data_IF_440288779477
#
_entry.id   IF_440288779477
#
_cell.length_a   1.000
_cell.length_b   1.000
_cell.length_c   1.000
_cell.angle_alpha   90.00
_cell.angle_beta   90.00
_cell.angle_gamma   90.00
#
_symmetry.space_group_name_H-M   'P 1'
#
loop_
_entity.id
_entity.type
_entity.pdbx_description
1 polymer ?
#
# COMPACT_ATOMS: atom_id res chain seq x y z
N UNK A 1 -5.58 -13.95 25.22
CA UNK A 1 -4.37 -13.96 26.20
C UNK A 1 -3.54 -13.31 25.55
N UNK A 2 -3.51 -11.90 26.01
CA UNK A 2 -2.74 -11.13 25.94
C UNK A 2 -2.92 -9.52 26.39
N UNK A 3 -2.85 -9.40 27.82
CA UNK A 3 -2.47 -7.71 28.12
C UNK A 3 -1.06 -7.12 28.25
N UNK A 4 -1.25 -5.93 26.99
CA UNK A 4 0.17 -5.08 27.24
C UNK A 4 -0.65 -3.72 28.23
N UNK A 5 -0.07 -3.22 28.93
CA UNK A 5 0.05 -2.30 30.02
C UNK A 5 -0.07 -1.17 29.06
N UNK A 6 -0.53 -0.31 29.39
CA UNK A 6 -0.61 0.96 28.84
C UNK A 6 0.28 2.10 30.47
N UNK A 7 1.27 2.59 30.31
CA UNK A 7 2.07 3.25 31.24
C UNK A 7 1.76 4.55 30.85
N UNK A 8 0.92 5.58 31.77
CA UNK A 8 1.21 7.25 31.61
C UNK A 8 2.66 7.42 32.80
N UNK A 9 2.93 8.46 31.48
CA UNK A 9 4.46 8.82 31.72
C UNK A 9 4.05 10.30 33.01
N UNK A 10 3.80 10.39 34.01
CA UNK A 10 3.42 11.62 35.23
C UNK A 10 5.12 12.33 35.66
N UNK A 11 5.29 13.47 34.46
CA UNK A 11 6.20 14.18 35.04
C UNK A 11 5.50 15.25 36.34
N UNK A 12 6.29 14.87 37.17
CA UNK A 12 6.31 15.37 38.61
C UNK A 12 7.25 16.34 38.23
N UNK A 13 6.62 17.81 38.44
CA UNK A 13 7.31 18.88 38.65
C UNK A 13 7.27 19.18 40.35
N UNK A 14 8.82 18.58 40.95
CA UNK A 14 9.35 18.80 42.22
C UNK A 14 10.06 19.53 42.42
N UNK A 15 9.74 21.27 42.05
CA UNK A 15 10.01 22.29 42.90
C UNK A 15 11.14 22.15 44.15
N UNK A 16 11.39 22.62 44.18
CA UNK A 16 12.69 22.27 45.13
C UNK A 16 12.83 23.00 46.39
N UNK A 17 12.24 22.32 47.61
CA UNK A 17 11.78 23.15 49.04
C UNK A 17 12.88 23.92 49.46
N UNK A 18 14.09 23.65 49.07
CA UNK A 18 15.36 24.38 49.53
C UNK A 18 15.74 25.63 48.88
N UNK A 19 14.93 25.88 47.87
CA UNK A 19 15.51 26.81 46.88
C UNK A 19 14.59 28.23 47.68
N UNK A 20 13.35 27.86 48.20
CA UNK A 20 12.39 29.19 48.39
C UNK A 20 12.67 29.28 49.97
N UNK A 21 13.06 28.03 50.65
CA UNK A 21 13.65 28.71 52.33
C UNK A 21 15.13 29.39 52.15
N UNK A 22 16.08 29.40 50.86
CA UNK A 22 16.84 30.36 51.29
C UNK A 22 16.69 31.66 51.03
N UNK A 23 15.53 32.05 49.68
CA UNK A 23 15.21 33.12 49.68
C UNK A 23 14.66 33.84 50.65
N UNK A 24 13.84 33.54 51.68
CA UNK A 24 13.10 33.71 52.67
C UNK A 24 14.15 33.96 53.87
N UNK A 25 15.21 33.53 53.74
CA UNK A 25 16.39 33.74 54.83
C UNK A 25 17.06 34.80 54.73
N UNK A 26 17.69 34.76 53.44
CA UNK A 26 18.27 35.85 52.88
C UNK A 26 17.85 37.47 53.11
N UNK A 27 16.35 37.30 52.83
CA UNK A 27 15.23 38.37 53.34
C UNK A 27 15.43 39.01 54.24
N UNK A 28 15.10 37.99 55.26
CA UNK A 28 15.11 38.14 56.74
C UNK A 28 16.37 39.05 57.39
N UNK A 29 17.60 38.13 56.85
CA UNK A 29 18.66 38.80 57.63
C UNK A 29 18.55 40.45 57.08
N UNK A 30 18.36 40.43 55.71
CA UNK A 30 18.78 42.53 55.02
C UNK A 30 17.81 43.18 56.18
N UNK A 31 16.51 42.68 56.31
CA UNK A 31 15.69 43.56 57.08
C UNK A 31 16.34 43.65 58.50
N UNK A 32 16.71 43.12 59.17
CA UNK A 32 17.49 42.52 60.60
C UNK A 32 18.65 44.05 60.57
N UNK A 33 19.22 43.90 59.76
CA UNK A 33 20.78 44.72 59.57
C UNK A 33 19.96 45.79 59.14
N UNK A 34 18.76 46.47 58.44
CA UNK A 34 18.25 47.80 58.17
C UNK A 34 17.79 48.67 59.37
N UNK A 35 17.67 47.45 60.70
CA UNK A 35 16.75 48.05 61.75
C UNK A 35 17.87 48.55 62.61
N UNK A 36 19.19 48.07 62.68
CA UNK A 36 20.49 48.56 63.96
C UNK A 36 20.93 49.94 63.25
N UNK A 37 20.60 50.39 62.45
CA UNK A 37 21.57 51.51 61.86
C UNK A 37 20.53 53.18 62.21
N UNK A 38 19.46 53.05 62.99
CA UNK A 38 18.33 53.91 63.04
C UNK A 38 18.39 54.95 64.14
N UNK A 39 19.16 54.29 65.74
CA UNK A 39 19.80 54.81 66.68
C UNK A 39 20.95 55.64 67.03
N UNK A 40 21.19 56.46 66.26
CA UNK A 40 22.42 57.24 67.02
C UNK A 40 22.19 58.77 66.35
N UNK A 41 21.51 59.60 66.95
CA UNK A 41 21.36 61.00 66.63
C UNK A 41 21.35 61.43 68.18
N UNK A 42 22.36 61.60 68.47
CA UNK A 42 22.10 62.59 69.70
C UNK A 42 22.57 64.01 69.55
N UNK A 43 21.39 64.66 70.69
CA UNK A 43 21.57 65.95 70.48
C UNK A 43 23.03 66.61 71.38
N UNK A 44 23.59 67.43 70.41
CA UNK A 44 24.58 67.85 70.86
C UNK A 44 24.16 69.78 70.66
N UNK A 45 23.76 70.42 72.14
CA UNK A 45 23.61 71.89 71.95
C UNK A 45 25.01 72.57 71.69
N UNK A 46 25.27 73.72 70.62
CA UNK A 46 26.51 74.26 70.32
C UNK A 46 26.31 75.31 71.16
N UNK A 47 27.34 75.34 71.58
CA UNK A 47 27.95 77.10 72.26
C UNK A 47 27.86 77.87 71.03
N UNK A 48 27.45 78.86 71.52
CA UNK A 48 27.88 80.21 70.39
C UNK A 48 29.09 80.55 70.37
N UNK A 49 29.53 80.49 69.15
CA UNK A 49 31.28 80.99 68.97
C UNK A 49 31.37 81.69 67.81
N UNK A 50 31.45 83.02 67.77
CA UNK A 50 31.81 84.11 66.57
C UNK A 50 32.87 83.55 65.84
N UNK A 51 32.72 82.25 65.25
CA UNK A 51 33.45 82.02 64.15
C UNK A 51 32.40 80.96 63.22
N UNK A 52 31.71 80.65 64.04
CA UNK A 52 31.07 79.55 63.55
C UNK A 52 29.94 79.59 61.85
N UNK A 53 29.74 80.83 61.43
CA UNK A 53 29.02 81.15 60.39
C UNK A 53 30.21 80.47 59.17
N UNK A 54 31.57 80.37 58.84
CA UNK A 54 32.37 80.27 57.91
C UNK A 54 32.44 78.63 57.75
N UNK A 55 32.36 77.80 59.32
CA UNK A 55 32.61 76.64 59.65
C UNK A 55 31.40 75.65 59.04
N UNK A 56 30.44 76.89 59.40
CA UNK A 56 28.75 75.94 59.05
C UNK A 56 28.35 76.01 57.53
N UNK A 57 29.01 77.06 56.79
CA UNK A 57 29.24 77.72 55.29
C UNK A 57 29.62 76.15 54.73
N UNK A 58 31.16 76.21 55.05
CA UNK A 58 31.68 75.18 54.80
C UNK A 58 30.98 73.38 54.54
N UNK A 59 30.65 73.28 55.80
CA UNK A 59 29.84 71.59 56.22
C UNK A 59 28.51 72.51 55.16
N UNK A 60 27.39 73.30 54.97
CA UNK A 60 26.65 73.09 53.75
C UNK A 60 27.31 73.22 52.71
N UNK A 61 28.35 73.58 52.19
CA UNK A 61 28.90 73.46 50.80
C UNK A 61 29.78 71.97 49.92
N UNK A 62 30.15 71.47 51.54
CA UNK A 62 30.62 70.08 51.10
C UNK A 62 30.06 68.75 51.06
N UNK A 63 28.01 69.32 52.45
CA UNK A 63 26.88 68.81 51.94
C UNK A 63 26.80 69.01 50.81
N UNK A 64 26.40 70.01 50.60
CA UNK A 64 25.82 70.55 48.80
C UNK A 64 26.37 69.54 47.81
N UNK A 65 27.51 69.81 47.55
CA UNK A 65 28.94 68.77 46.68
C UNK A 65 28.40 67.26 46.87
N UNK A 66 28.37 66.83 48.26
CA UNK A 66 27.85 65.19 48.20
C UNK A 66 26.82 64.73 47.85
N UNK A 67 25.45 65.78 48.41
CA UNK A 67 24.34 65.17 47.41
C UNK A 67 23.96 65.76 45.76
N UNK A 68 24.88 66.36 45.07
CA UNK A 68 25.16 66.67 43.87
C UNK A 68 25.86 65.35 43.42
N UNK A 69 27.00 64.77 43.98
CA UNK A 69 27.51 63.89 43.76
C UNK A 69 26.70 62.21 42.91
N UNK A 70 26.10 62.05 44.61
CA UNK A 70 24.97 61.28 44.76
C UNK A 70 24.21 61.15 43.83
N UNK A 71 23.63 62.43 43.61
CA UNK A 71 22.39 62.30 42.30
C UNK A 71 23.20 62.22 40.82
N UNK A 72 23.81 62.85 41.16
CA UNK A 72 24.50 62.43 39.51
C UNK A 72 25.60 60.53 39.51
N UNK A 73 25.38 60.22 40.68
CA UNK A 73 25.66 59.11 40.74
C UNK A 73 24.45 58.45 40.44
N UNK A 74 23.12 58.24 41.28
CA UNK A 74 21.97 57.83 40.88
C UNK A 74 21.45 57.83 39.71
N UNK A 75 21.66 58.87 39.03
CA UNK A 75 21.12 59.64 37.70
C UNK A 75 21.88 58.80 36.45
N UNK A 76 23.43 58.12 36.58
CA UNK A 76 23.91 57.77 36.24
C UNK A 76 23.92 56.05 36.17
N UNK A 77 23.53 55.33 37.33
CA UNK A 77 23.17 54.14 37.01
C UNK A 77 21.42 54.27 36.95
N UNK A 78 20.53 55.16 37.17
CA UNK A 78 19.42 54.75 36.64
C UNK A 78 18.96 54.70 34.81
N UNK A 79 20.35 55.75 34.26
CA UNK A 79 20.90 55.66 33.03
C UNK A 79 20.76 54.03 32.39
N UNK A 80 22.14 53.51 33.20
CA UNK A 80 22.58 52.51 33.22
C UNK A 80 21.40 51.19 33.35
N UNK A 81 20.75 51.42 34.27
CA UNK A 81 19.30 50.23 34.66
C UNK A 81 18.33 50.30 33.19
N UNK A 82 18.03 51.93 32.80
CA UNK A 82 17.20 51.85 31.70
C UNK A 82 17.61 50.94 30.29
N UNK A 83 18.95 51.81 30.25
CA UNK A 83 19.71 50.89 28.54
C UNK A 83 19.70 48.96 29.42
N UNK A 84 19.79 48.74 30.02
CA UNK A 84 19.92 47.28 30.84
C UNK A 84 18.00 46.59 30.67
N UNK A 85 17.10 47.56 30.90
CA UNK A 85 15.78 46.82 31.02
C UNK A 85 15.78 47.13 29.29
N UNK A 86 16.07 47.56 28.56
CA UNK A 86 15.96 48.05 27.19
C UNK A 86 16.44 46.56 26.53
N UNK A 87 17.84 46.23 26.57
CA UNK A 87 18.30 45.41 26.15
C UNK A 87 17.81 43.73 26.57
N UNK A 88 17.45 43.78 27.66
CA UNK A 88 16.99 42.74 28.03
C UNK A 88 15.05 42.67 27.74
N UNK A 89 14.76 43.53 26.90
CA UNK A 89 13.28 43.59 26.45
C UNK A 89 13.38 43.29 24.94
N UNK A 90 14.35 43.60 23.98
CA UNK A 90 14.57 43.33 23.01
C UNK A 90 15.38 41.62 23.05
N UNK A 91 16.16 41.15 23.99
CA UNK A 91 16.25 39.70 23.79
C UNK A 91 15.25 39.08 24.36
N UNK A 92 14.43 38.92 25.12
CA UNK A 92 13.18 38.73 25.41
C UNK A 92 12.39 38.63 24.53
N UNK A 93 12.33 39.71 23.30
CA UNK A 93 10.91 39.80 22.40
C UNK A 93 11.84 38.74 21.04
N UNK A 94 13.21 38.47 21.17
CA UNK A 94 13.92 37.77 20.42
C UNK A 94 13.52 36.33 20.64
N UNK A 95 13.29 35.84 22.03
CA UNK A 95 13.53 34.71 22.11
C UNK A 95 12.11 34.14 22.13
N UNK A 96 10.93 34.84 22.59
CA UNK A 96 9.71 35.11 22.27
C UNK A 96 9.48 34.14 20.51
N UNK A 97 10.03 34.98 19.75
CA UNK A 97 9.81 34.56 18.73
C UNK A 97 10.74 33.64 18.01
N UNK A 98 11.84 33.29 18.55
CA UNK A 98 12.27 32.10 18.51
C UNK A 98 11.47 31.12 18.82
N UNK A 99 11.04 30.94 20.14
CA UNK A 99 10.59 29.98 20.50
C UNK A 99 8.92 29.55 19.77
N UNK A 100 8.34 30.67 18.93
CA UNK A 100 6.78 30.63 18.60
C UNK A 100 7.68 29.81 16.82
N UNK A 101 8.84 30.76 16.22
CA UNK A 101 9.02 29.71 15.22
C UNK A 101 9.39 28.09 15.50
N UNK A 102 10.20 27.68 16.74
CA UNK A 102 10.28 26.40 17.25
C UNK A 102 9.34 25.48 17.20
N UNK A 103 8.11 26.24 17.87
CA UNK A 103 7.08 25.47 18.07
C UNK A 103 6.48 25.09 16.96
N UNK A 104 6.29 26.33 15.67
CA UNK A 104 5.52 26.17 14.32
C UNK A 104 6.67 24.42 13.92
N UNK A 105 7.72 24.92 13.82
CA UNK A 105 8.59 23.67 13.08
C UNK A 105 8.43 22.39 13.56
N UNK A 106 8.56 22.30 15.25
CA UNK A 106 7.78 21.23 15.99
C UNK A 106 6.51 20.69 15.59
N UNK A 107 5.43 21.71 14.91
CA UNK A 107 4.43 20.89 14.86
C UNK A 107 4.10 20.58 13.51
N UNK A 108 4.90 21.16 12.29
CA UNK A 108 5.07 20.14 11.32
C UNK A 108 5.69 19.49 11.09
N UNK A 109 6.75 19.10 12.05
CA UNK A 109 7.70 17.99 11.95
C UNK A 109 6.66 17.16 12.52
N UNK A 110 5.95 17.13 13.53
CA UNK A 110 4.79 15.95 14.38
C UNK A 110 3.77 15.46 12.83
N UNK A 111 2.90 16.26 12.32
CA UNK A 111 2.43 16.12 11.52
C UNK A 111 3.10 15.25 9.99
N UNK A 112 4.53 15.78 9.88
CA UNK A 112 5.15 15.26 8.84
C UNK A 112 5.65 13.50 9.05
N UNK A 113 5.73 13.04 10.63
CA UNK A 113 6.29 12.15 10.93
C UNK A 113 4.53 11.20 11.10
N UNK A 114 3.77 11.84 11.50
CA UNK A 114 2.05 11.11 11.29
C UNK A 114 1.73 10.77 9.53
N UNK A 115 2.20 12.13 8.93
CA UNK A 115 2.28 11.43 7.77
C UNK A 115 2.70 10.56 7.51
N UNK A 116 4.19 10.24 7.47
CA UNK A 116 4.83 9.31 7.23
C UNK A 116 4.98 7.74 7.68
N UNK A 117 4.21 7.61 9.34
CA UNK A 117 3.53 6.79 9.64
C UNK A 117 2.70 6.14 9.11
N UNK A 118 1.47 6.91 8.53
CA UNK A 118 0.63 6.50 7.86
C UNK A 118 0.66 6.21 6.46
N UNK A 119 1.78 6.21 5.85
CA UNK A 119 2.48 5.65 4.53
C UNK A 119 2.87 5.24 4.80
N UNK A 120 3.91 4.40 5.95
CA UNK A 120 4.80 3.07 6.08
C UNK A 120 3.59 2.27 6.08
N UNK A 121 2.49 2.55 7.52
CA UNK A 121 1.39 1.33 7.70
C UNK A 121 0.60 0.84 6.34
N UNK A 122 -0.12 2.07 5.69
CA UNK A 122 -0.45 1.70 4.63
C UNK A 122 0.38 0.93 3.44
N UNK A 123 1.71 0.97 3.75
CA UNK A 123 2.73 0.50 2.24
C UNK A 123 2.84 -1.17 2.67
N UNK A 124 3.11 -1.14 4.38
CA UNK A 124 3.21 -2.59 5.08
C UNK A 124 1.64 -3.32 4.63
N UNK A 125 0.60 -2.78 4.76
CA UNK A 125 -0.91 -3.34 4.70
C UNK A 125 -0.97 -3.87 3.45
N UNK A 126 -0.37 -3.31 2.37
CA UNK A 126 -0.63 -3.26 0.94
C UNK A 126 0.34 -4.78 0.20
N UNK A 127 1.88 -4.34 0.88
CA UNK A 127 2.68 -6.07 0.95
C UNK A 127 2.36 -6.84 1.29
N UNK A 128 1.60 -7.04 2.72
CA UNK A 128 1.36 -8.15 3.19
C UNK A 128 -0.52 -8.82 2.13
N UNK A 129 -1.37 -8.06 1.63
CA UNK A 129 -2.34 -8.49 0.94
C UNK A 129 -1.80 -8.68 -0.48
N UNK A 130 -0.47 -8.41 -1.27
CA UNK A 130 0.23 -8.92 -2.33
C UNK A 130 0.66 -10.23 -2.09
N UNK A 131 1.42 -10.42 -0.66
CA UNK A 131 2.09 -11.75 -0.16
C UNK A 131 1.11 -12.69 -0.16
N UNK A 132 -0.39 -12.14 0.28
CA UNK A 132 -1.46 -13.29 0.92
C UNK A 132 -2.00 -13.55 -0.79
N UNK A 133 -2.22 -13.08 -1.48
CA UNK A 133 -2.23 -12.95 -3.14
C UNK A 133 -1.83 -13.76 -3.93
N UNK A 134 -0.51 -13.29 -3.46
CA UNK A 134 0.59 -14.18 -4.67
C UNK A 134 0.39 -16.07 -3.97
N UNK A 135 0.77 -15.81 -2.75
CA UNK A 135 0.48 -17.31 -1.92
C UNK A 135 -0.94 -18.16 -2.33
N UNK A 136 -1.74 -17.47 -2.32
CA UNK A 136 -2.78 -18.18 -3.40
C UNK A 136 -2.93 -18.10 -4.69
N UNK A 137 -2.60 -17.28 -5.50
CA UNK A 137 -2.27 -17.12 -7.00
C UNK A 137 -1.33 -18.70 -7.10
N UNK A 138 0.04 -18.51 -6.22
CA UNK A 138 0.72 -19.85 -6.78
C UNK A 138 -0.18 -21.04 -6.26
N UNK A 139 -0.53 -21.70 -5.35
CA UNK A 139 -1.42 -22.54 -4.71
C UNK A 139 -2.50 -23.37 -5.87
N UNK A 140 -3.19 -22.24 -6.37
CA UNK A 140 -4.45 -22.10 -7.34
C UNK A 140 -3.69 -22.53 -9.10
N UNK A 141 -2.27 -22.14 -9.27
CA UNK A 141 -1.75 -22.54 -10.36
C UNK A 141 -1.02 -24.38 -10.19
N UNK A 142 -0.52 -24.13 -9.10
CA UNK A 142 0.06 -25.40 -8.63
C UNK A 142 -1.39 -26.70 -8.77
N UNK A 143 -2.81 -26.34 -8.61
CA UNK A 143 -3.88 -27.26 -8.98
C UNK A 143 -3.92 -27.16 -10.58
N UNK A 144 -4.55 -26.15 -10.82
CA UNK A 144 -4.53 -26.21 -12.06
C UNK A 144 -3.58 -26.73 -13.15
N UNK A 145 -2.18 -27.01 -12.66
CA UNK A 145 -1.15 -27.60 -13.46
C UNK A 145 -1.24 -28.74 -12.75
N UNK A 146 -1.78 -29.55 -11.93
CA UNK A 146 -2.35 -31.02 -11.88
C UNK A 146 -3.75 -31.32 -12.48
N UNK A 147 -4.57 -30.83 -12.39
CA UNK A 147 -5.59 -30.34 -12.97
C UNK A 147 -5.09 -30.65 -14.67
N UNK A 148 -4.59 -30.13 -15.19
CA UNK A 148 -3.97 -30.27 -16.28
C UNK A 148 -3.44 -31.62 -17.05
N UNK A 149 -2.41 -32.02 -16.35
CA UNK A 149 -2.07 -33.35 -16.45
C UNK A 149 -2.58 -34.55 -16.09
N UNK A 150 -3.91 -34.46 -15.23
CA UNK A 150 -4.38 -35.19 -15.23
C UNK A 150 -5.49 -35.53 -16.43
N UNK A 151 -6.25 -33.81 -16.88
CA UNK A 151 -6.69 -34.53 -18.04
C UNK A 151 -6.52 -34.27 -19.39
N UNK A 152 -4.94 -34.47 -19.37
CA UNK A 152 -4.44 -34.75 -20.37
C UNK A 152 -3.69 -36.37 -20.63
N UNK A 153 -3.86 -36.98 -19.36
CA UNK A 153 -3.43 -38.45 -19.31
C UNK A 153 -5.11 -38.89 -19.84
N UNK A 154 -6.12 -38.39 -19.24
CA UNK A 154 -7.57 -39.16 -20.01
C UNK A 154 -7.52 -38.57 -21.10
N UNK A 155 -7.43 -38.01 -21.70
CA UNK A 155 -7.69 -37.50 -22.98
C UNK A 155 -6.54 -38.43 -23.73
N UNK A 156 -5.23 -39.12 -23.17
CA UNK A 156 -4.35 -39.86 -24.03
C UNK A 156 -5.28 -41.22 -23.56
N UNK A 157 -5.72 -41.46 -22.71
CA UNK A 157 -6.40 -42.85 -22.35
C UNK A 157 -7.52 -43.14 -23.23
N UNK A 158 -8.82 -42.09 -23.50
CA UNK A 158 -9.35 -42.61 -24.20
C UNK A 158 -9.17 -42.35 -25.74
N UNK A 159 -8.20 -41.29 -26.04
CA UNK A 159 -7.88 -41.85 -27.53
C UNK A 159 -7.55 -43.29 -27.70
N UNK A 160 -6.53 -43.46 -26.78
CA UNK A 160 -6.19 -45.00 -26.70
C UNK A 160 -6.96 -46.66 -26.88
N UNK A 161 -8.12 -46.07 -25.87
CA UNK A 161 -9.64 -46.14 -25.69
C UNK A 161 -10.11 -46.94 -26.78
N UNK A 162 -10.80 -45.07 -27.41
CA UNK A 162 -11.16 -45.26 -29.29
C UNK A 162 -10.04 -45.92 -30.01
N UNK A 163 -9.19 -46.01 -30.61
CA UNK A 163 -8.26 -46.69 -31.16
C UNK A 163 -8.20 -48.26 -31.41
N UNK A 164 -8.41 -48.77 -30.14
CA UNK A 164 -8.45 -50.04 -30.00
C UNK A 164 -9.91 -50.62 -30.16
N UNK A 165 -10.90 -49.70 -29.83
CA UNK A 165 -12.42 -50.30 -29.89
C UNK A 165 -11.92 -50.20 -32.02
N UNK A 166 -11.46 -48.98 -32.45
CA UNK A 166 -11.51 -48.96 -33.78
C UNK A 166 -11.23 -49.66 -34.61
N UNK A 167 -9.81 -50.13 -34.03
CA UNK A 167 -8.96 -51.50 -34.41
C UNK A 167 -9.98 -52.65 -34.36
N UNK A 168 -10.70 -52.96 -33.20
CA UNK A 168 -11.51 -54.13 -32.54
C UNK A 168 -13.13 -54.59 -33.63
N UNK A 169 -13.52 -53.00 -34.20
CA UNK A 169 -14.47 -52.75 -35.28
C UNK A 169 -14.14 -53.24 -36.46
N UNK A 170 -13.18 -52.83 -36.88
CA UNK A 170 -12.45 -52.68 -38.05
C UNK A 170 -12.26 -54.32 -38.53
N UNK A 171 -11.83 -54.92 -37.16
CA UNK A 171 -11.57 -56.73 -37.09
C UNK A 171 -12.35 -57.42 -37.59
N UNK A 172 -13.31 -57.25 -36.88
CA UNK A 172 -14.79 -57.70 -36.96
C UNK A 172 -14.90 -57.82 -38.20
N UNK A 173 -15.44 -56.56 -38.87
CA UNK A 173 -15.58 -56.62 -39.90
C UNK A 173 -15.37 -56.81 -40.98
N UNK A 174 -13.74 -57.23 -41.27
CA UNK A 174 -13.30 -57.63 -41.92
C UNK A 174 -13.32 -59.32 -41.62
N UNK A 175 -13.39 -59.64 -40.95
CA UNK A 175 -13.58 -61.18 -39.70
C UNK A 175 -15.30 -61.59 -40.73
N UNK A 176 -16.13 -60.82 -40.57
CA UNK A 176 -17.20 -61.09 -40.83
C UNK A 176 -17.59 -61.17 -42.64
N UNK A 177 -16.71 -60.02 -43.00
CA UNK A 177 -17.20 -60.75 -44.58
C UNK A 177 -15.80 -61.23 -44.97
N UNK A 178 -14.69 -61.88 -44.67
CA UNK A 178 -14.03 -62.88 -44.76
C UNK A 178 -14.34 -64.23 -44.93
N UNK A 179 -15.70 -64.18 -43.52
CA UNK A 179 -16.49 -65.78 -43.65
C UNK A 179 -17.57 -65.69 -44.51
N UNK A 180 -17.66 -64.32 -45.29
CA UNK A 180 -19.26 -64.44 -45.97
C UNK A 180 -18.61 -64.83 -47.32
N UNK A 181 -17.13 -64.32 -47.41
CA UNK A 181 -16.30 -64.83 -48.99
C UNK A 181 -16.25 -66.21 -49.08
N UNK A 182 -15.85 -66.99 -47.46
CA UNK A 182 -15.70 -68.45 -47.87
C UNK A 182 -16.61 -68.90 -47.59
N UNK A 183 -17.63 -68.81 -47.28
CA UNK A 183 -19.47 -69.28 -47.46
C UNK A 183 -19.83 -69.16 -48.80
N UNK A 184 -19.01 -68.01 -49.31
CA UNK A 184 -19.98 -67.64 -50.83
C UNK A 184 -18.55 -69.11 -51.53
N UNK A 185 -17.69 -69.57 -51.71
CA UNK A 185 -16.37 -70.09 -52.48
C UNK A 185 -16.06 -71.53 -51.80
N UNK A 186 -16.40 -71.80 -50.65
CA UNK A 186 -16.30 -73.16 -50.18
C UNK A 186 -17.05 -73.78 -50.10
N UNK A 187 -17.03 -75.01 -50.90
CA UNK A 187 -17.64 -76.65 -50.60
C UNK A 187 -18.78 -76.83 -50.93
N UNK A 188 -19.93 -76.25 -50.91
CA UNK A 188 -21.15 -77.33 -51.19
C UNK A 188 -22.19 -76.11 -52.64
N UNK A 189 -21.77 -74.89 -52.38
CA UNK A 189 -22.67 -74.52 -53.40
C UNK A 189 -21.63 -74.35 -54.82
N UNK A 190 -20.52 -74.56 -54.93
CA UNK A 190 -19.30 -74.83 -56.62
C UNK A 190 -19.46 -76.00 -56.81
N UNK A 191 -19.99 -76.88 -55.90
CA UNK A 191 -19.98 -78.56 -55.78
C UNK A 191 -21.45 -78.60 -56.56
N UNK A 192 -21.96 -77.95 -55.95
CA UNK A 192 -23.82 -78.33 -56.26
C UNK A 192 -24.18 -77.75 -57.57
N UNK A 193 -23.85 -76.48 -58.15
CA UNK A 193 -23.75 -75.74 -58.89
C UNK A 193 -23.07 -76.32 -60.43
N UNK A 194 -22.23 -76.84 -59.94
CA UNK A 194 -21.38 -77.90 -60.94
C UNK A 194 -22.36 -79.38 -61.20
N UNK A 195 -23.43 -79.96 -60.13
CA UNK A 195 -23.99 -80.64 -60.49
C UNK A 195 -25.00 -80.88 -61.32
N UNK A 196 -25.87 -79.63 -61.15
CA UNK A 196 -27.23 -79.24 -61.85
C UNK A 196 -27.20 -78.03 -62.77
N UNK A 197 -28.00 -78.38 -63.61
CA UNK A 197 -28.37 -76.94 -64.48
C UNK A 197 -29.39 -76.70 -64.91
N UNK A 198 -30.47 -76.64 -63.31
CA UNK A 198 -31.34 -76.14 -63.29
C UNK A 198 -31.23 -74.90 -62.21
N UNK A 199 -30.41 -75.18 -61.37
CA UNK A 199 -29.95 -74.12 -60.25
C UNK A 199 -29.80 -72.76 -60.36
N UNK A 200 -29.74 -72.39 -61.46
CA UNK A 200 -29.11 -71.04 -61.90
C UNK A 200 -29.61 -70.26 -61.10
N UNK A 201 -31.51 -70.11 -60.64
CA UNK A 201 -32.24 -69.28 -60.46
C UNK A 201 -32.10 -68.98 -58.63
N UNK A 202 -31.71 -70.20 -58.11
CA UNK A 202 -31.11 -69.98 -56.43
C UNK A 202 -29.69 -69.67 -56.55
N UNK A 203 -28.95 -69.92 -57.55
CA UNK A 203 -27.62 -69.39 -57.40
C UNK A 203 -27.55 -67.58 -57.01
N UNK A 204 -28.67 -66.55 -57.95
CA UNK A 204 -28.37 -65.58 -58.03
C UNK A 204 -28.92 -64.97 -56.31
N UNK A 205 -30.49 -65.99 -56.16
CA UNK A 205 -30.95 -65.21 -54.68
C UNK A 205 -29.98 -65.63 -54.03
N UNK A 206 -29.13 -66.51 -54.11
CA UNK A 206 -27.62 -66.61 -52.72
C UNK A 206 -26.53 -65.49 -52.82
N UNK A 207 -26.45 -64.71 -53.97
CA UNK A 207 -25.44 -63.97 -54.49
C UNK A 207 -25.74 -62.30 -54.06
N UNK A 208 -27.46 -62.28 -54.29
CA UNK A 208 -28.01 -61.32 -53.70
C UNK A 208 -28.23 -61.04 -52.08
N UNK A 209 -28.38 -62.46 -51.40
CA UNK A 209 -28.27 -62.53 -50.07
C UNK A 209 -26.93 -61.98 -49.89
N UNK A 210 -25.84 -62.56 -50.44
CA UNK A 210 -24.26 -62.28 -49.88
C UNK A 210 -24.45 -60.98 -50.26
N UNK A 211 -24.53 -60.00 -51.35
CA UNK A 211 -24.59 -59.28 -51.88
C UNK A 211 -25.34 -57.79 -50.25
N UNK A 212 -26.39 -58.47 -50.23
CA UNK A 212 -27.00 -57.25 -49.01
C UNK A 212 -26.49 -57.60 -47.60
N UNK A 213 -26.09 -58.54 -47.39
CA UNK A 213 -25.23 -58.58 -46.27
C UNK A 213 -23.45 -57.85 -46.15
N UNK A 214 -23.09 -57.82 -47.43
CA UNK A 214 -21.96 -57.22 -47.73
C UNK A 214 -22.22 -55.40 -47.60
N UNK A 215 -23.40 -55.47 -48.17
CA UNK A 215 -23.65 -54.28 -48.19
C UNK A 215 -24.07 -53.21 -46.83
N UNK A 216 -24.51 -54.17 -46.04
CA UNK A 216 -24.93 -53.93 -44.73
C UNK A 216 -23.55 -53.61 -43.54
N UNK A 217 -23.14 -54.55 -43.93
CA UNK A 217 -21.79 -54.51 -43.66
C UNK A 217 -21.17 -52.62 -43.54
N UNK A 218 -20.73 -52.59 -44.79
CA UNK A 218 -19.94 -51.07 -44.99
C UNK A 218 -21.18 -50.26 -44.86
N UNK A 219 -22.62 -50.35 -44.63
CA UNK A 219 -23.26 -49.18 -43.98
C UNK A 219 -22.86 -48.90 -42.28
N UNK A 220 -22.36 -50.28 -41.90
CA UNK A 220 -22.24 -50.55 -40.28
C UNK A 220 -20.34 -50.38 -39.83
N UNK A 221 -19.89 -49.86 -41.00
CA UNK A 221 -18.12 -49.92 -40.87
C UNK A 221 -17.98 -48.12 -40.21
N UNK A 222 -17.41 -48.02 -39.10
CA UNK A 222 -17.34 -46.92 -38.56
C UNK A 222 -16.24 -46.48 -39.62
N UNK A 223 -16.47 -44.65 -39.94
CA UNK A 223 -15.57 -43.80 -40.43
C UNK A 223 -15.50 -43.27 -39.15
N UNK A 224 -14.02 -43.15 -38.61
CA UNK A 224 -13.49 -41.66 -37.96
C UNK A 224 -13.67 -40.45 -38.40
N UNK A 225 -14.90 -39.77 -37.90
CA UNK A 225 -14.61 -38.50 -38.33
C UNK A 225 -13.15 -37.29 -37.91
N UNK A 226 -12.38 -37.32 -39.09
CA UNK A 226 -10.99 -36.43 -38.73
C UNK A 226 -11.42 -35.10 -38.53
N UNK A 227 -11.10 -34.53 -37.95
CA UNK A 227 -11.36 -32.58 -37.51
C UNK A 227 -11.63 -31.91 -39.04
N UNK A 228 -11.82 -32.17 -40.32
CA UNK A 228 -11.81 -31.22 -41.52
C UNK A 228 -12.95 -30.85 -42.56
N UNK A 229 -14.16 -31.65 -41.61
CA UNK A 229 -14.87 -31.60 -42.44
C UNK A 229 -16.51 -30.85 -41.21
N UNK A 230 -16.02 -30.08 -40.17
CA UNK A 230 -17.19 -29.47 -39.41
C UNK A 230 -16.55 -28.04 -38.78
N UNK A 231 -16.13 -27.01 -39.77
CA UNK A 231 -16.42 -25.99 -39.58
C UNK A 231 -17.26 -24.96 -40.28
N UNK A 232 -18.48 -25.44 -41.15
CA UNK A 232 -18.77 -24.30 -42.05
C UNK A 232 -20.53 -25.03 -41.61
N UNK A 233 -20.97 -25.36 -40.17
CA UNK A 233 -22.57 -25.36 -39.58
C UNK A 233 -22.86 -24.74 -38.56
N UNK A 234 -22.05 -24.56 -37.73
CA UNK A 234 -22.34 -23.90 -36.36
C UNK A 234 -22.34 -22.35 -36.37
N UNK A 235 -21.77 -21.60 -37.12
CA UNK A 235 -21.55 -20.27 -37.12
C UNK A 235 -22.92 -19.27 -37.44
N UNK A 236 -24.10 -19.77 -38.06
CA UNK A 236 -25.19 -18.91 -37.99
C UNK A 236 -26.73 -18.67 -37.14
N UNK A 237 -26.22 -19.35 -35.67
CA UNK A 237 -26.90 -18.68 -34.77
C UNK A 237 -26.15 -18.21 -33.60
N UNK A 238 -25.94 -16.50 -33.17
CA UNK A 238 -26.09 -16.07 -32.44
C UNK A 238 -25.44 -14.65 -32.60
N UNK A 239 -26.51 -13.29 -33.23
CA UNK A 239 -26.12 -12.56 -33.34
C UNK A 239 -27.43 -11.41 -33.15
N UNK A 240 -27.96 -11.47 -32.19
CA UNK A 240 -29.22 -10.69 -31.38
C UNK A 240 -28.72 -10.80 -30.20
N UNK A 241 -27.78 -9.76 -29.61
CA UNK A 241 -27.96 -8.81 -28.73
C UNK A 241 -27.22 -8.04 -28.20
N UNK A 242 -28.48 -6.88 -28.53
CA UNK A 242 -28.50 -5.23 -28.56
C UNK A 242 -27.67 -4.64 -27.45
N UNK A 243 -26.77 -3.82 -28.01
CA UNK A 243 -25.63 -3.13 -27.07
C UNK A 243 -26.44 -1.96 -27.89
N UNK A 244 -27.22 -1.56 -26.76
CA UNK A 244 -27.58 0.20 -26.29
C UNK A 244 -26.41 1.04 -26.03
N UNK A 245 -26.33 1.66 -27.38
CA UNK A 245 -25.01 3.11 -26.98
C UNK A 245 -26.36 4.35 -26.91
N UNK A 246 -26.07 5.28 -25.98
CA UNK A 246 -25.92 6.53 -25.72
C UNK A 246 -25.01 7.43 -26.47
N UNK A 247 -25.74 8.24 -27.47
CA UNK A 247 -25.49 8.64 -28.16
C UNK A 247 -24.73 10.23 -27.64
N UNK A 248 -23.79 10.66 -28.19
CA UNK A 248 -22.94 11.73 -28.57
C UNK A 248 -23.07 13.02 -27.53
N UNK A 249 -22.51 13.47 -27.59
CA UNK A 249 -21.90 15.12 -27.91
C UNK A 249 -20.47 15.74 -28.48
N UNK A 250 -20.69 15.99 -29.23
CA UNK A 250 -19.42 16.45 -30.66
C UNK A 250 -18.81 17.81 -29.50
N UNK A 251 -17.44 17.62 -30.04
CA UNK A 251 -17.15 18.94 -30.66
C UNK A 251 -15.74 18.62 -31.55
N UNK A 252 -15.66 18.69 -32.65
CA UNK A 252 -14.67 19.34 -34.06
C UNK A 252 -13.81 19.94 -33.49
N UNK A 253 -12.50 20.74 -33.72
CA UNK A 253 -11.66 21.21 -34.93
C UNK A 253 -10.10 20.45 -34.92
N UNK A 254 -10.14 20.75 -36.19
CA UNK A 254 -8.91 20.33 -36.98
C UNK A 254 -8.16 21.38 -36.31
N UNK A 255 -6.53 21.00 -36.29
CA UNK A 255 -5.89 20.18 -37.18
C UNK A 255 -4.41 21.40 -37.71
N UNK A 256 -3.53 20.78 -37.38
CA UNK A 256 -2.39 21.12 -38.26
C UNK A 256 -1.05 20.54 -37.79
N UNK A 257 0.07 20.39 -38.42
CA UNK A 257 0.74 19.46 -38.85
C UNK A 257 2.54 20.51 -38.20
N UNK A 258 3.55 19.70 -37.58
CA UNK A 258 4.57 19.64 -38.46
C UNK A 258 5.81 19.32 -37.32
N UNK A 259 6.27 17.96 -37.69
CA UNK A 259 7.40 18.11 -38.54
C UNK A 259 8.76 18.57 -37.93
N UNK A 260 9.58 17.31 -37.23
CA UNK A 260 11.05 17.12 -37.29
C UNK A 260 11.84 18.77 -36.03
N UNK A 261 12.51 18.28 -35.40
CA UNK A 261 14.08 18.37 -35.18
C UNK A 261 14.40 17.16 -34.58
N UNK A 262 15.40 16.52 -35.08
CA UNK A 262 16.62 16.06 -34.53
C UNK A 262 17.67 16.91 -34.42
N UNK A 263 18.54 17.03 -32.87
CA UNK A 263 19.84 17.10 -33.27
C UNK A 263 19.77 18.20 -32.17
N UNK A 264 20.99 17.65 -31.14
CA UNK A 264 21.53 18.48 -30.26
C UNK A 264 22.58 17.82 -29.15
#
# INVERSE_FOLDING_TARGET
MFVLSGRPIVINFRISSNLMIKIISNFLAVLFVSSLLSNAVYAQAARRDDGGSARVINKLQAMVREMTAERDALKAENDKLAAEIETLKEQHEAAVSREEKLGGELDTQKSTIEAVRGRLDQTHGKLVEVVEKYKVLNQSKNQLSLEHVELQKLQEFTVSELDSCENKNIKMYQATRDMLKDYGRQSLWARLVQAEPVFQFKSVELENIIQEYEDKLVEQKYRRKTELEEVYEEAEIVEEAEISEPESEEAHESGEMESQKDGG
#
